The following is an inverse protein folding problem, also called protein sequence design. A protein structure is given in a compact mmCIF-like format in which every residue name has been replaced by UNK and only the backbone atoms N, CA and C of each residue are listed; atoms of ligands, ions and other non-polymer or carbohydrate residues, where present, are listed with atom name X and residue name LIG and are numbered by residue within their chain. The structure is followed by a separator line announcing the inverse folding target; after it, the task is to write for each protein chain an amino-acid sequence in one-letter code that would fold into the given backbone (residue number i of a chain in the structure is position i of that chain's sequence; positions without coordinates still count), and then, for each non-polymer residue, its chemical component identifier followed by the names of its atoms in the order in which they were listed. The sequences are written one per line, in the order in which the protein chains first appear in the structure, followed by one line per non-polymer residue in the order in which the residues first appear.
data_IF_621414011137
#
_entry.id   IF_621414011137
#
_cell.length_a   1.000
_cell.length_b   1.000
_cell.length_c   1.000
_cell.angle_alpha   90.00
_cell.angle_beta   90.00
_cell.angle_gamma   90.00
#
_symmetry.space_group_name_H-M   'P 1'
#
loop_
_entity.id
_entity.type
_entity.pdbx_description
1 polymer ?
#
# COMPACT_ATOMS: atom_id res chain seq x y z
N UNK A 1 -0.77 -8.71 -12.57
CA UNK A 1 -2.18 -7.68 -13.00
C UNK A 1 -2.56 -7.05 -12.09
N UNK A 2 -3.09 -6.79 -11.38
CA UNK A 2 -3.91 -6.07 -10.30
C UNK A 2 -2.89 -4.96 -10.30
N UNK A 3 -1.49 -5.01 -9.65
CA UNK A 3 -0.51 -3.64 -9.72
C UNK A 3 -0.20 -3.23 -11.16
N UNK A 4 -0.14 -3.80 -11.64
CA UNK A 4 0.26 -3.08 -13.23
C UNK A 4 -1.07 -2.54 -13.66
N UNK A 5 -2.38 -3.10 -13.73
CA UNK A 5 -3.45 -1.77 -14.15
C UNK A 5 -3.18 -0.78 -13.60
N UNK A 6 -3.34 -1.06 -11.57
CA UNK A 6 -2.78 0.76 -10.88
C UNK A 6 -2.54 1.65 -11.72
N UNK A 7 -1.05 1.28 -11.56
CA UNK A 7 -0.27 2.27 -12.22
C UNK A 7 -0.45 2.16 -13.62
N UNK A 8 -1.15 1.48 -14.60
CA UNK A 8 -1.74 2.05 -15.65
C UNK A 8 -3.17 2.97 -15.29
N UNK A 9 -3.48 3.61 -14.33
CA UNK A 9 -5.06 3.94 -13.71
C UNK A 9 -6.10 3.40 -14.27
N UNK A 10 -5.70 2.37 -14.69
CA UNK A 10 -7.23 1.32 -14.90
C UNK A 10 -7.41 0.67 -13.40
N UNK A 11 -8.56 1.18 -12.47
CA UNK A 11 -8.99 0.84 -11.30
C UNK A 11 -9.92 -0.22 -11.14
N UNK A 12 -11.07 0.08 -12.69
CA UNK A 12 -12.18 -0.76 -12.18
C UNK A 12 -11.69 -2.24 -12.97
N UNK A 13 -10.41 -2.40 -14.15
CA UNK A 13 -9.81 -3.79 -14.62
C UNK A 13 -9.53 -4.34 -12.99
N UNK A 14 -8.43 -3.75 -12.33
CA UNK A 14 -7.59 -3.69 -11.27
C UNK A 14 -8.51 -4.64 -10.19
N UNK A 15 -9.55 -3.84 -10.37
CA UNK A 15 -10.88 -4.35 -8.97
C UNK A 15 -11.43 -5.69 -9.45
N UNK A 16 -11.41 -5.68 -10.92
CA UNK A 16 -12.02 -6.92 -11.37
C UNK A 16 -11.41 -7.96 -10.86
N UNK A 17 -9.85 -8.07 -11.08
CA UNK A 17 -8.75 -9.11 -10.69
C UNK A 17 -8.91 -8.95 -9.07
N UNK A 18 -8.87 -8.46 -8.50
CA UNK A 18 -9.59 -8.04 -6.84
C UNK A 18 -10.28 -9.32 -6.82
N UNK A 19 -11.35 -9.31 -6.83
CA UNK A 19 -12.90 -10.00 -6.67
C UNK A 19 -12.24 -11.46 -7.40
N UNK A 20 -11.73 -11.40 -8.42
CA UNK A 20 -11.28 -12.99 -8.79
C UNK A 20 -10.18 -13.83 -7.81
N UNK A 21 -9.36 -12.72 -7.36
CA UNK A 21 -8.09 -13.56 -6.62
C UNK A 21 -9.28 -13.82 -5.07
N UNK A 22 -10.10 -13.19 -4.97
CA UNK A 22 -10.31 -13.10 -3.56
C UNK A 22 -11.49 -14.69 -3.86
N UNK A 23 -12.20 -14.80 -4.37
CA UNK A 23 -12.93 -16.08 -5.17
C UNK A 23 -12.14 -17.66 -5.13
N UNK A 24 -10.85 -17.43 -5.69
CA UNK A 24 -10.49 -18.37 -5.97
C UNK A 24 -9.29 -18.53 -4.13
N UNK A 25 -9.31 -17.61 -4.17
CA UNK A 25 -8.48 -17.99 -2.96
C UNK A 25 -9.37 -18.98 -1.63
N UNK A 26 -10.26 -18.86 -1.80
CA UNK A 26 -12.06 -19.42 -0.89
C UNK A 26 -11.95 -20.42 -1.50
N UNK A 27 -12.06 -21.00 -2.80
CA UNK A 27 -12.20 -22.01 -3.26
C UNK A 27 -11.84 -23.40 -2.84
N UNK A 28 -12.16 -24.31 -2.99
CA UNK A 28 -11.72 -25.30 -1.62
C UNK A 28 -10.72 -26.10 -2.70
N UNK A 29 -10.51 -26.38 -4.03
CA UNK A 29 -10.48 -27.02 -4.94
C UNK A 29 -9.48 -26.11 -5.84
N UNK A 30 -8.33 -27.05 -6.93
CA UNK A 30 -7.96 -26.12 -7.99
C UNK A 30 -9.22 -26.38 -8.73
N UNK A 31 -8.94 -24.98 -9.88
CA UNK A 31 -9.67 -24.89 -10.96
C UNK A 31 -8.89 -26.07 -12.53
N UNK A 32 -9.85 -26.65 -13.14
CA UNK A 32 -9.42 -27.83 -13.28
C UNK A 32 -10.15 -28.02 -15.28
N UNK A 33 -10.87 -27.05 -15.28
CA UNK A 33 -11.81 -26.50 -16.71
C UNK A 33 -11.91 -24.91 -16.60
N UNK A 34 -11.99 -24.65 -18.08
CA UNK A 34 -12.66 -23.43 -18.03
C UNK A 34 -13.30 -22.99 -18.19
N UNK A 35 -14.47 -24.42 -18.00
CA UNK A 35 -16.11 -23.90 -17.48
C UNK A 35 -16.16 -23.62 -15.98
N UNK A 36 -15.39 -24.54 -15.11
CA UNK A 36 -15.03 -24.12 -13.77
C UNK A 36 -14.60 -23.02 -13.49
N UNK A 37 -13.91 -22.26 -14.32
CA UNK A 37 -13.35 -20.95 -14.26
C UNK A 37 -14.39 -19.93 -14.23
N UNK A 38 -14.96 -20.12 -15.45
CA UNK A 38 -16.42 -18.87 -15.72
C UNK A 38 -17.23 -19.34 -14.88
N UNK A 39 -17.71 -20.06 -14.41
CA UNK A 39 -18.68 -20.93 -13.21
C UNK A 39 -18.40 -19.66 -12.08
N UNK A 40 -17.29 -19.17 -11.69
CA UNK A 40 -16.79 -18.81 -10.29
C UNK A 40 -17.48 -16.77 -10.41
N UNK A 41 -18.40 -16.91 -9.40
CA UNK A 41 -18.88 -15.65 -9.11
C UNK A 41 -18.38 -14.06 -9.44
N UNK A 42 -18.46 -13.49 -10.55
CA UNK A 42 -17.68 -11.91 -10.95
C UNK A 42 -16.78 -12.15 -12.21
N UNK A 43 -16.48 -13.70 -12.59
CA UNK A 43 -15.72 -13.76 -13.74
C UNK A 43 -15.87 -14.05 -15.16
N UNK A 44 -16.14 -13.14 -15.57
CA UNK A 44 -16.37 -13.17 -17.02
C UNK A 44 -15.45 -14.31 -18.08
N UNK A 45 -15.82 -13.97 -19.46
CA UNK A 45 -15.23 -14.87 -20.53
C UNK A 45 -13.57 -14.30 -20.53
N UNK A 46 -13.42 -13.24 -20.81
CA UNK A 46 -11.90 -12.47 -20.74
C UNK A 46 -11.50 -13.12 -19.10
N UNK A 47 -11.60 -13.60 -17.91
CA UNK A 47 -10.82 -13.44 -16.92
C UNK A 47 -10.62 -15.18 -16.75
N UNK A 48 -11.61 -15.78 -17.05
CA UNK A 48 -11.89 -17.25 -17.33
C UNK A 48 -10.86 -17.72 -18.08
N UNK A 49 -10.49 -16.87 -19.23
CA UNK A 49 -9.45 -17.26 -20.24
C UNK A 49 -8.23 -17.31 -19.56
N UNK A 50 -8.02 -16.47 -18.89
CA UNK A 50 -6.42 -16.29 -18.09
C UNK A 50 -6.36 -17.04 -16.62
N UNK A 51 -7.61 -17.51 -16.11
CA UNK A 51 -7.24 -18.44 -15.10
C UNK A 51 -7.35 -19.47 -15.66
N UNK A 52 -7.85 -19.88 -17.22
CA UNK A 52 -7.11 -20.92 -17.53
C UNK A 52 -5.60 -21.19 -18.13
N UNK A 53 -5.42 -20.51 -18.60
CA UNK A 53 -4.31 -20.09 -18.99
C UNK A 53 -3.23 -20.21 -18.16
N UNK A 54 -3.55 -19.64 -16.80
CA UNK A 54 -2.68 -20.10 -15.72
C UNK A 54 -2.45 -21.41 -15.06
N UNK A 55 -3.78 -21.57 -15.27
CA UNK A 55 -3.83 -23.24 -14.46
C UNK A 55 -3.73 -24.40 -15.37
N UNK A 56 -3.32 -24.00 -16.86
CA UNK A 56 -2.99 -24.86 -17.76
C UNK A 56 -1.08 -24.54 -17.66
N UNK A 57 -0.50 -23.89 -17.72
CA UNK A 57 0.62 -23.50 -18.43
C UNK A 57 1.55 -23.33 -16.81
N UNK A 58 1.01 -22.12 -16.13
CA UNK A 58 1.51 -21.95 -14.76
C UNK A 58 2.03 -20.37 -15.45
N UNK A 59 1.57 -19.65 -16.17
CA UNK A 59 2.12 -18.87 -16.53
C UNK A 59 1.16 -17.79 -17.44
N UNK A 60 1.42 -16.42 -17.56
CA UNK A 60 0.06 -15.76 -18.24
C UNK A 60 0.96 -14.83 -19.56
N UNK A 61 1.00 -15.02 -20.65
CA UNK A 61 1.77 -14.54 -21.62
C UNK A 61 1.43 -12.89 -21.28
N UNK A 62 0.43 -12.35 -21.06
CA UNK A 62 0.15 -11.16 -21.58
C UNK A 62 1.02 -10.37 -20.33
N UNK A 63 1.13 -11.04 -18.72
CA UNK A 63 2.04 -10.34 -17.77
C UNK A 63 3.14 -10.72 -17.97
N UNK A 64 4.02 -11.31 -19.11
CA UNK A 64 5.28 -11.52 -19.28
C UNK A 64 5.45 -10.28 -20.01
N UNK A 65 4.83 -10.17 -20.88
CA UNK A 65 4.54 -9.24 -21.70
C UNK A 65 4.59 -7.81 -21.28
N UNK A 66 3.79 -7.42 -19.77
CA UNK A 66 3.93 -6.41 -19.42
C UNK A 66 5.68 -6.06 -18.57
N UNK A 67 5.77 -7.53 -17.77
CA UNK A 67 7.00 -7.54 -17.63
C UNK A 67 8.50 -7.44 -18.51
N UNK A 68 8.43 -7.37 -19.65
CA UNK A 68 9.56 -7.14 -20.65
C UNK A 68 9.01 -5.72 -20.69
N UNK A 69 8.18 -5.32 -21.07
CA UNK A 69 7.79 -3.23 -21.26
C UNK A 69 8.91 -2.85 -20.35
N UNK A 70 9.47 -1.67 -20.80
CA UNK A 70 10.61 -1.40 -20.01
C UNK A 70 9.72 -0.09 -19.62
N UNK A 71 8.66 0.62 -20.41
CA UNK A 71 8.30 1.62 -19.77
C UNK A 71 7.46 1.22 -18.98
N UNK A 72 6.21 0.48 -18.42
CA UNK A 72 6.03 -0.04 -17.50
C UNK A 72 6.84 -0.18 -16.04
N UNK A 73 7.98 -0.85 -16.60
CA UNK A 73 9.01 -0.65 -15.08
C UNK A 73 9.47 0.73 -14.54
N UNK A 74 9.53 1.76 -15.50
CA UNK A 74 9.38 2.80 -14.87
C UNK A 74 8.92 4.00 -14.43
N UNK A 75 7.43 3.11 -14.95
CA UNK A 75 5.86 3.91 -14.11
C UNK A 75 5.82 3.17 -12.54
N UNK A 76 6.23 2.18 -12.86
CA UNK A 76 5.96 1.46 -11.69
C UNK A 76 7.29 2.00 -10.42
N UNK A 77 8.84 2.16 -10.77
CA UNK A 77 9.69 2.72 -10.31
C UNK A 77 8.78 3.65 -9.56
N UNK A 78 8.52 4.39 -10.35
CA UNK A 78 8.16 6.33 -9.56
C UNK A 78 6.97 6.18 -8.91
N UNK A 79 5.72 5.49 -8.98
CA UNK A 79 4.80 5.05 -8.31
C UNK A 79 5.13 4.40 -6.66
N UNK A 80 6.32 3.83 -7.23
CA UNK A 80 6.76 3.54 -5.20
C UNK A 80 7.09 4.55 -5.02
N UNK A 81 7.47 6.09 -5.24
CA UNK A 81 7.90 7.13 -4.70
C UNK A 81 6.62 6.99 -3.80
N UNK A 82 6.79 7.82 -2.10
CA UNK A 82 5.31 8.12 -1.49
C UNK A 82 5.23 9.76 -1.92
N UNK A 83 4.25 9.67 -2.22
CA UNK A 83 3.25 10.87 -2.51
C UNK A 83 3.59 10.94 -3.45
N UNK A 84 3.55 10.00 -4.65
CA UNK A 84 3.42 9.94 -6.00
C UNK A 84 2.52 8.97 -6.50
N UNK A 85 0.99 9.12 -6.93
CA UNK A 85 0.58 8.43 -7.79
C UNK A 85 0.54 8.21 -9.06
N UNK A 86 -0.15 7.41 -9.64
CA UNK A 86 -0.19 6.71 -10.86
C UNK A 86 -0.11 8.13 -11.76
N UNK A 87 -0.87 8.95 -11.34
CA UNK A 87 -0.91 10.30 -12.60
C UNK A 87 0.53 10.88 -12.37
N UNK A 88 1.43 11.60 -11.56
CA UNK A 88 2.61 12.14 -11.17
C UNK A 88 3.43 10.87 -11.71
N UNK A 89 3.46 9.52 -11.81
CA UNK A 89 4.32 8.94 -12.10
C UNK A 89 4.19 8.39 -13.59
N UNK A 90 3.18 9.00 -14.49
CA UNK A 90 3.16 9.15 -15.99
C UNK A 90 3.99 10.69 -16.14
N UNK A 91 3.14 11.57 -15.68
CA UNK A 91 4.02 13.06 -15.85
C UNK A 91 5.52 13.14 -15.86
N UNK A 92 6.02 12.35 -14.92
CA UNK A 92 7.94 12.15 -14.57
C UNK A 92 8.07 11.42 -16.21
N UNK A 93 7.34 10.09 -16.40
CA UNK A 93 7.55 9.36 -17.94
C UNK A 93 7.83 10.36 -19.16
N UNK A 94 6.82 11.05 -19.24
CA UNK A 94 5.93 11.89 -20.27
C UNK A 94 7.20 13.66 -20.17
N UNK A 95 7.66 13.95 -19.20
CA UNK A 95 8.54 14.59 -19.53
C UNK A 95 9.81 13.67 -19.65
N UNK A 96 10.33 12.45 -19.99
CA UNK A 96 11.29 11.86 -20.53
C UNK A 96 12.64 11.06 -19.15
N UNK A 97 11.77 11.07 -17.88
CA UNK A 97 12.46 10.82 -16.91
C UNK A 97 13.10 9.29 -17.00
N UNK A 98 13.21 9.02 -17.04
CA UNK A 98 13.77 7.42 -16.60
C UNK A 98 14.48 6.55 -14.96
N UNK A 99 14.88 7.76 -14.40
CA UNK A 99 15.41 7.11 -12.87
C UNK A 99 15.12 7.97 -11.73
N UNK A 100 15.37 7.43 -10.60
CA UNK A 100 15.19 7.94 -9.70
C UNK A 100 16.30 9.22 -9.40
N UNK A 101 17.07 8.96 -9.57
CA UNK A 101 18.37 10.25 -9.82
C UNK A 101 17.92 11.52 -11.02
N UNK A 102 17.01 11.14 -11.76
CA UNK A 102 16.38 12.14 -12.87
C UNK A 102 15.15 12.80 -12.38
N UNK A 103 14.64 12.09 -11.17
CA UNK A 103 13.50 12.76 -10.34
C UNK A 103 14.87 13.86 -9.00
N UNK A 104 15.15 13.34 -8.31
CA UNK A 104 16.21 14.29 -7.55
C UNK A 104 17.03 15.35 -8.19
N UNK A 105 17.60 15.54 -9.73
CA UNK A 105 18.13 16.15 -9.71
C UNK A 105 17.16 17.31 -10.71
N UNK A 106 16.90 16.94 -11.61
CA UNK A 106 15.83 17.25 -12.40
C UNK A 106 14.07 18.14 -11.94
N UNK A 107 13.79 16.79 -11.14
CA UNK A 107 12.12 17.22 -11.05
C UNK A 107 11.58 18.01 -10.31
N UNK A 108 10.50 18.83 -10.10
CA UNK A 108 9.57 19.44 -8.96
C UNK A 108 9.51 19.23 -8.40
N UNK A 109 9.38 18.68 -7.67
CA UNK A 109 9.28 17.54 -6.10
C UNK A 109 8.36 18.53 -5.33
N UNK A 110 7.20 18.38 -4.58
CA UNK A 110 6.50 18.24 -3.13
C UNK A 110 7.97 17.90 -2.20
N UNK A 111 7.38 18.81 -0.87
CA UNK A 111 8.25 18.36 0.49
C UNK A 111 7.89 16.46 0.49
N UNK A 112 6.69 16.26 0.23
CA UNK A 112 6.47 14.50 0.53
C UNK A 112 7.14 14.17 -0.02
N UNK A 113 7.22 14.18 -1.60
CA UNK A 113 7.99 13.69 -2.44
C UNK A 113 9.18 13.42 -2.51
N UNK A 114 9.79 14.77 -2.13
CA UNK A 114 11.56 14.82 -1.49
C UNK A 114 12.20 13.74 -0.12
N UNK A 115 11.44 13.66 0.58
CA UNK A 115 10.79 13.05 1.31
C UNK A 115 11.08 11.69 1.22
N UNK A 116 9.95 11.04 0.34
CA UNK A 116 9.63 9.98 0.15
C UNK A 116 10.61 9.32 -0.66
N UNK A 117 11.59 10.24 -1.71
CA UNK A 117 12.45 9.71 -2.39
C UNK A 117 14.09 9.69 -1.64
N UNK A 118 13.79 10.52 -0.68
CA UNK A 118 14.94 10.17 0.54
C UNK A 118 15.20 9.04 0.99
N UNK A 119 13.96 8.64 1.60
CA UNK A 119 13.43 6.69 1.82
C UNK A 119 12.99 5.83 0.76
N UNK A 120 13.24 6.17 0.09
CA UNK A 120 13.13 5.17 -1.00
C UNK A 120 12.94 3.59 -0.56
N UNK A 121 14.25 3.33 -0.58
CA UNK A 121 13.93 1.62 -0.08
C UNK A 121 13.78 1.49 1.17
N UNK A 122 13.78 2.32 2.39
CA UNK A 122 13.35 2.06 3.55
C UNK A 122 12.03 1.93 3.85
N UNK A 123 11.28 3.08 3.10
CA UNK A 123 9.92 2.61 2.66
C UNK A 123 9.45 1.43 2.10
N UNK A 124 10.10 1.12 0.52
CA UNK A 124 9.83 -0.28 0.68
C UNK A 124 10.07 -1.36 0.87
N UNK A 125 10.79 -1.38 1.74
CA UNK A 125 11.33 -2.47 3.11
C UNK A 125 10.09 -3.00 3.73
N UNK A 126 10.08 -4.17 4.15
CA UNK A 126 8.77 -4.96 4.99
C UNK A 126 9.47 -5.14 6.21
N UNK A 127 9.01 -4.30 7.35
CA UNK A 127 8.95 -4.56 8.85
C UNK A 127 8.43 -6.18 9.33
N UNK A 128 9.09 -6.69 10.04
CA UNK A 128 8.43 -7.69 11.05
C UNK A 128 7.45 -7.41 11.82
N UNK A 129 6.98 -8.24 12.40
CA UNK A 129 5.50 -7.90 13.36
C UNK A 129 6.37 -7.28 14.41
N UNK A 130 7.57 -8.00 15.18
CA UNK A 130 8.14 -7.81 16.15
C UNK A 130 8.44 -5.99 16.30
N UNK A 131 8.65 -5.63 15.23
CA UNK A 131 8.66 -3.99 14.97
C UNK A 131 8.02 -3.03 15.10
N UNK A 132 6.76 -3.46 14.30
CA UNK A 132 5.23 -3.07 14.18
C UNK A 132 4.90 -3.02 15.71
N UNK A 133 4.78 -4.55 16.55
CA UNK A 133 4.70 -3.84 17.80
C UNK A 133 5.29 -3.05 18.61
N UNK A 134 6.41 -2.77 18.72
CA UNK A 134 7.62 -2.24 19.27
C UNK A 134 6.63 -0.84 19.10
N UNK A 135 6.27 -0.32 17.56
CA UNK A 135 6.16 1.01 17.26
C UNK A 135 4.74 1.23 17.73
N UNK A 136 3.38 0.14 17.93
CA UNK A 136 2.48 0.40 18.92
C UNK A 136 3.19 0.40 20.20
N UNK A 137 3.88 0.23 20.94
CA UNK A 137 4.15 0.20 22.14
C UNK A 137 4.37 1.60 22.07
N UNK A 138 5.78 2.41 21.35
CA UNK A 138 6.08 3.44 22.00
C UNK A 138 4.70 4.39 21.55
N UNK A 139 4.00 4.23 20.94
CA UNK A 139 2.97 5.06 20.16
C UNK A 139 1.58 5.20 21.70
N UNK A 140 1.52 4.24 22.26
CA UNK A 140 0.57 3.73 23.20
C UNK A 140 1.04 4.33 24.24
N UNK A 141 2.30 4.15 25.10
CA UNK A 141 2.93 4.66 26.17
C UNK A 141 3.21 6.17 26.09
N UNK A 142 3.12 6.67 24.43
CA UNK A 142 3.13 8.66 24.37
C UNK A 142 1.84 8.95 24.88
N UNK A 143 1.08 8.45 24.50
CA UNK A 143 -0.59 8.68 23.76
C UNK A 143 -1.41 8.17 25.59
N UNK A 144 -0.96 7.39 26.22
CA UNK A 144 -1.54 6.98 27.65
C UNK A 144 -0.85 8.17 28.70
N UNK A 145 0.32 8.85 28.19
CA UNK A 145 0.75 9.92 29.00
C UNK A 145 0.25 10.93 29.15
N UNK A 146 -0.22 11.35 27.75
CA UNK A 146 -0.85 12.11 27.50
C UNK A 146 -2.39 12.65 27.84
N UNK A 147 -3.11 11.94 27.70
CA UNK A 147 -4.28 11.05 28.07
C UNK A 147 -4.56 9.77 28.82
N UNK A 148 -4.43 9.93 29.74
CA UNK A 148 -4.91 8.77 30.88
C UNK A 148 -6.06 8.15 30.43
N UNK A 149 -6.38 6.73 30.31
CA UNK A 149 -7.24 6.06 29.42
C UNK A 149 -7.76 5.71 28.12
N UNK A 150 -6.89 6.48 27.50
CA UNK A 150 -6.97 6.93 25.44
C UNK A 150 -6.67 5.35 25.49
N UNK A 151 -7.43 4.84 24.28
CA UNK A 151 -6.84 3.60 23.96
C UNK A 151 -6.22 3.55 22.30
N UNK A 152 -4.83 2.77 22.46
CA UNK A 152 -4.33 3.34 21.08
C UNK A 152 -4.25 1.63 20.35
N UNK A 153 -4.41 1.36 19.70
CA UNK A 153 -4.70 -0.03 18.98
C UNK A 153 -3.91 -0.32 17.44
N UNK A 154 -3.03 -1.11 17.46
CA UNK A 154 -2.87 -1.51 15.78
C UNK A 154 -3.56 -1.93 14.75
N UNK A 155 -3.68 -1.55 13.83
CA UNK A 155 -4.81 -1.75 13.04
C UNK A 155 -3.79 -2.34 11.61
N UNK A 156 -4.55 -2.37 10.38
CA UNK A 156 -4.26 -2.49 8.88
C UNK A 156 -3.65 -3.61 9.14
N UNK A 157 -2.48 -4.25 8.22
CA UNK A 157 -1.82 -5.18 8.42
C UNK A 157 -1.67 -6.48 9.43
N UNK A 158 -1.27 -5.22 10.21
CA UNK A 158 -0.97 -5.95 11.67
C UNK A 158 -1.97 -6.63 11.95
N UNK A 159 -3.01 -5.91 12.45
CA UNK A 159 -4.39 -6.74 12.91
C UNK A 159 -5.11 -7.77 12.47
N UNK A 160 -4.63 -7.71 10.87
CA UNK A 160 -5.22 -8.59 10.17
C UNK A 160 -4.50 -10.28 9.97
N UNK A 161 -3.27 -10.04 10.87
CA UNK A 161 -2.39 -10.88 11.02
C UNK A 161 -1.25 -11.39 10.14
N UNK A 162 -0.81 -10.40 9.58
CA UNK A 162 -0.04 -10.69 8.67
C UNK A 162 1.60 -10.24 8.89
N UNK A 163 2.64 -11.69 8.42
CA UNK A 163 3.85 -11.82 9.14
C UNK A 163 4.77 -10.86 8.86
N UNK A 164 4.60 -9.42 8.27
CA UNK A 164 5.43 -8.44 7.46
C UNK A 164 4.20 -7.60 7.53
N UNK A 165 4.45 -5.89 8.05
CA UNK A 165 4.23 -4.84 7.81
C UNK A 165 4.93 -3.81 6.90
N UNK A 166 3.86 -2.99 6.55
CA UNK A 166 4.86 -1.61 5.41
C UNK A 166 4.54 -0.91 6.29
N UNK A 167 3.29 -0.35 6.81
CA UNK A 167 3.38 0.61 7.97
C UNK A 167 2.35 0.27 9.25
N UNK A 168 2.31 0.95 10.21
CA UNK A 168 1.80 0.86 11.24
C UNK A 168 0.90 2.00 11.32
N UNK A 169 -0.22 1.18 10.92
CA UNK A 169 -2.09 2.08 11.50
C UNK A 169 -2.16 2.09 12.69
N UNK A 170 -2.46 3.13 13.50
CA UNK A 170 -2.88 2.83 14.99
C UNK A 170 -3.80 4.07 14.60
N UNK A 171 -5.08 3.18 15.84
CA UNK A 171 -6.12 3.61 15.91
C UNK A 171 -6.21 4.87 17.52
N UNK A 172 -6.37 5.70 17.49
CA UNK A 172 -6.79 6.22 18.97
C UNK A 172 -7.82 6.45 19.14
N UNK A 173 -8.76 6.25 20.10
CA UNK A 173 -9.89 6.60 20.87
C UNK A 173 -9.96 6.55 22.32
N UNK A 174 -10.97 6.86 22.84
CA UNK A 174 -10.81 7.22 24.39
C UNK A 174 -12.63 6.62 24.89
N UNK A 175 -12.86 6.07 25.72
CA UNK A 175 -14.41 5.66 26.74
C UNK A 175 -14.98 6.95 26.33
N UNK A 176 -14.82 8.15 26.99
CA UNK A 176 -15.57 9.07 27.12
C UNK A 176 -15.94 9.99 25.56
N UNK A 177 -15.50 9.27 24.98
CA UNK A 177 -15.55 9.53 23.30
C UNK A 177 -15.31 11.35 22.91
N UNK A 178 -14.18 11.67 24.01
CA UNK A 178 -14.14 13.08 23.71
C UNK A 178 -12.23 13.73 24.35
N UNK A 179 -12.06 13.08 24.99
CA UNK A 179 -10.66 13.32 25.28
C UNK A 179 -9.47 12.56 24.49
N UNK A 180 -10.00 11.89 23.66
CA UNK A 180 -8.94 11.48 21.94
C UNK A 180 -8.56 13.03 21.49
N UNK A 181 -9.78 14.24 21.38
CA UNK A 181 -10.18 15.71 20.52
C UNK A 181 -8.49 16.03 20.89
N UNK A 182 -7.89 16.71 19.63
CA UNK A 182 -6.66 17.38 19.79
C UNK A 182 -5.56 16.40 20.49
N UNK A 183 -5.47 15.55 20.83
CA UNK A 183 -4.59 14.17 20.83
C UNK A 183 -3.46 14.51 20.24
N UNK A 184 -3.76 13.98 19.08
CA UNK A 184 -2.75 13.79 17.33
C UNK A 184 -1.86 15.15 17.86
N UNK A 185 -2.05 16.14 17.57
CA UNK A 185 -0.84 16.87 17.65
C UNK A 185 0.17 16.83 18.51
N UNK A 186 -0.52 17.07 19.99
CA UNK A 186 0.36 16.90 20.90
C UNK A 186 1.71 15.55 20.79
N UNK A 187 0.51 14.26 20.60
CA UNK A 187 1.35 13.31 20.49
C UNK A 187 2.59 13.27 19.95
N UNK A 188 2.10 13.66 18.50
CA UNK A 188 3.22 14.11 17.35
C UNK A 188 4.42 15.24 17.68
N UNK A 189 4.17 16.13 19.00
CA UNK A 189 5.23 16.82 18.92
C UNK A 189 5.82 16.24 20.23
N UNK A 190 5.08 15.24 20.87
CA UNK A 190 5.99 14.71 22.26
C UNK A 190 6.90 13.38 21.20
N UNK A 191 6.37 12.83 20.27
CA UNK A 191 6.92 11.79 19.67
C UNK A 191 8.49 12.88 18.97
N UNK A 192 8.33 13.94 18.36
CA UNK A 192 9.18 14.47 17.71
C UNK A 192 10.82 15.06 19.04
N UNK A 193 10.03 15.33 20.10
CA UNK A 193 10.92 15.88 21.03
C UNK A 193 11.79 14.48 21.43
N UNK A 194 10.90 13.44 21.13
CA UNK A 194 11.54 11.91 21.83
C UNK A 194 13.16 11.62 21.01
N UNK A 195 13.37 12.18 19.53
CA UNK A 195 13.22 11.82 18.73
C UNK A 195 13.03 10.37 17.74
N UNK A 196 11.62 10.06 18.02
CA UNK A 196 11.05 9.05 17.64
C UNK A 196 10.07 9.25 16.14
N UNK A 197 9.80 10.46 15.97
CA UNK A 197 9.38 11.15 14.52
C UNK A 197 10.50 11.67 13.79
N UNK A 198 10.93 10.87 12.96
CA UNK A 198 12.15 12.05 11.96
C UNK A 198 11.31 13.18 10.92
N UNK A 199 10.53 12.48 9.82
CA UNK A 199 9.47 13.31 9.38
C UNK A 199 7.93 12.63 9.54
N UNK A 200 7.38 14.01 10.30
CA UNK A 200 5.73 13.59 10.04
C UNK A 200 4.80 14.26 8.59
N UNK A 201 4.23 13.38 7.95
CA UNK A 201 4.30 13.59 6.77
C UNK A 201 2.39 13.12 6.86
N UNK A 202 1.78 14.30 6.89
CA UNK A 202 0.13 14.08 7.47
C UNK A 202 -0.99 13.80 6.20
N UNK A 203 -1.43 12.48 6.56
CA UNK A 203 -2.64 11.92 5.76
C UNK A 203 -3.75 11.91 7.03
N UNK A 204 -5.19 12.25 7.23
CA UNK A 204 -5.88 12.18 8.01
C UNK A 204 -7.10 11.71 7.76
N UNK A 205 -7.09 10.79 8.00
CA UNK A 205 -8.60 9.83 7.74
C UNK A 205 -9.23 9.71 8.47
N UNK A 206 -10.26 10.64 8.63
CA UNK A 206 -11.61 10.52 9.85
C UNK A 206 -12.44 9.49 9.43
N UNK A 207 -12.95 8.75 10.21
CA UNK A 207 -13.80 7.90 9.99
C UNK A 207 -14.73 8.19 11.92
N UNK A 208 -16.34 8.44 11.29
CA UNK A 208 -16.78 8.73 11.82
C UNK A 208 -17.79 7.63 12.54
#
# INVERSE_FOLDING_TARGET
MVKKYKSTSDQWRAFGYQKAIQVLRKHPTQISSWEEARALPGVGTRLADKIWEIAESGELRKLNEFNADKDIKVIELFTNVWGAGAHTARQWFQQGFRTLDDLRTKAKLTHQQKIGLKHYEDILDRMPRTEAAAIEQVVREAAEFLAPGVIAQCCGSYRRGKPTCGDVDVLLTHPDGKSHKGLFSKLLAKLKENGKCSHCLFICLFVW
#
